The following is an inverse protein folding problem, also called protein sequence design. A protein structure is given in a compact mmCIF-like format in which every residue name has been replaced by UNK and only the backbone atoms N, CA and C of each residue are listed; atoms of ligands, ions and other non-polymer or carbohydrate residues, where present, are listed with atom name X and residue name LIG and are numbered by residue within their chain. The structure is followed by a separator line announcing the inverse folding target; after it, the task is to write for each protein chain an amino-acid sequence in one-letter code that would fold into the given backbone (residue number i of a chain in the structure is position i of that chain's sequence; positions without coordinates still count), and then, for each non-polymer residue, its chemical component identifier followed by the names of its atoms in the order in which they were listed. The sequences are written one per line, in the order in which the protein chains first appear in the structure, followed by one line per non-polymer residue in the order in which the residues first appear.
data_IF_264577866200
#
_entry.id   IF_264577866200
#
_cell.length_a   1.000
_cell.length_b   1.000
_cell.length_c   1.000
_cell.angle_alpha   90.00
_cell.angle_beta   90.00
_cell.angle_gamma   90.00
#
_symmetry.space_group_name_H-M   'P 1'
#
loop_
_entity.id
_entity.type
_entity.pdbx_description
1 polymer ?
#
# COMPACT_ATOMS: atom_id res chain seq x y z
N UNK A 1 11.51 -12.34 11.60
CA UNK A 1 11.24 -11.53 12.41
C UNK A 1 9.39 -11.01 12.31
N UNK A 2 8.35 -11.52 13.28
CA UNK A 2 7.14 -11.14 13.04
C UNK A 2 6.89 -9.46 13.48
N UNK A 3 6.81 -9.01 12.00
CA UNK A 3 6.48 -7.38 12.99
C UNK A 3 5.59 -7.53 13.90
N UNK A 4 5.58 -6.33 15.14
CA UNK A 4 4.10 -6.73 15.80
C UNK A 4 3.19 -6.24 15.27
N UNK A 5 2.01 -6.13 15.33
CA UNK A 5 0.59 -5.74 14.12
C UNK A 5 0.51 -4.41 14.67
N UNK A 6 0.20 -3.45 13.79
CA UNK A 6 0.04 -2.34 13.73
C UNK A 6 -1.38 -2.23 14.18
N UNK A 7 -2.18 -1.28 15.07
CA UNK A 7 -3.38 -1.13 15.07
C UNK A 7 -3.82 0.26 14.78
N UNK A 8 -4.94 0.23 14.41
CA UNK A 8 -6.05 0.69 13.62
C UNK A 8 -7.37 1.73 14.54
N UNK A 9 -7.35 2.61 14.58
CA UNK A 9 -8.27 3.33 15.34
C UNK A 9 -9.42 3.87 14.05
N UNK A 10 -10.66 3.89 13.75
CA UNK A 10 -11.32 4.45 12.13
C UNK A 10 -12.49 4.45 12.77
N UNK A 11 -12.87 5.66 12.37
CA UNK A 11 -14.11 6.31 12.28
C UNK A 11 -15.06 7.32 11.21
N UNK A 12 -16.41 6.60 11.16
CA UNK A 12 -16.72 7.18 9.80
C UNK A 12 -18.02 8.21 9.82
N UNK A 13 -17.85 9.00 9.43
CA UNK A 13 -18.11 10.75 9.83
C UNK A 13 -18.47 11.05 8.48
N UNK A 14 -19.07 12.38 8.74
CA UNK A 14 -18.88 13.73 7.04
C UNK A 14 -18.06 14.62 6.97
N UNK A 15 -17.44 14.57 5.77
CA UNK A 15 -16.56 15.63 5.84
C UNK A 15 -16.29 16.64 5.92
N UNK A 16 -17.62 17.15 6.71
CA UNK A 16 -17.07 18.55 7.26
C UNK A 16 -16.80 18.04 8.57
N UNK A 17 -17.14 17.47 9.19
CA UNK A 17 -16.29 16.70 10.54
C UNK A 17 -14.92 16.10 10.36
N UNK A 18 -14.38 15.45 9.12
CA UNK A 18 -13.51 14.89 9.23
C UNK A 18 -11.83 15.51 9.79
N UNK A 19 -11.62 17.04 9.35
CA UNK A 19 -10.67 17.74 9.60
C UNK A 19 -10.35 17.78 11.23
N UNK A 20 -11.70 17.97 11.99
CA UNK A 20 -11.72 18.14 13.65
C UNK A 20 -11.44 17.27 14.09
N UNK A 21 -11.71 15.90 13.67
CA UNK A 21 -11.80 14.22 14.61
C UNK A 21 -9.98 14.24 13.81
N UNK A 22 -9.56 14.62 12.74
CA UNK A 22 -8.26 14.08 12.77
C UNK A 22 -7.17 14.78 13.34
N UNK A 23 -7.51 16.30 13.80
CA UNK A 23 -6.96 16.99 14.53
C UNK A 23 -6.85 16.98 15.96
N UNK A 24 -8.03 16.14 16.32
CA UNK A 24 -7.90 15.49 17.99
C UNK A 24 -7.43 14.46 18.09
N UNK A 25 -7.53 13.19 17.13
CA UNK A 25 -6.20 12.02 17.02
C UNK A 25 -4.71 12.63 17.02
N UNK A 26 -4.54 13.52 15.97
CA UNK A 26 -3.19 14.04 16.07
C UNK A 26 -2.73 14.55 17.47
N UNK A 27 -3.80 14.98 18.12
CA UNK A 27 -3.22 16.01 19.47
C UNK A 27 -2.71 15.13 20.37
N UNK A 28 -3.95 14.02 20.31
CA UNK A 28 -3.25 13.28 21.17
C UNK A 28 -1.57 12.98 21.34
N UNK A 29 -1.33 12.39 20.31
CA UNK A 29 0.33 12.17 20.50
C UNK A 29 0.43 10.91 20.41
N UNK A 30 -0.39 10.06 20.35
CA UNK A 30 -0.33 8.46 20.32
C UNK A 30 -0.28 7.73 19.15
N UNK A 31 -0.53 8.50 18.63
CA UNK A 31 -0.94 7.87 16.87
C UNK A 31 0.19 8.71 16.12
N UNK A 32 1.06 7.30 15.39
CA UNK A 32 2.07 7.02 14.42
C UNK A 32 1.47 7.79 12.68
N UNK A 33 0.57 7.98 12.67
CA UNK A 33 -0.33 8.33 11.58
C UNK A 33 -1.73 8.80 11.44
N UNK A 34 -1.69 9.91 11.01
CA UNK A 34 -3.45 10.08 11.41
C UNK A 34 -3.69 10.23 9.93
N UNK A 35 -4.84 9.96 8.95
CA UNK A 35 -5.40 10.19 7.21
C UNK A 35 -7.19 10.39 7.65
N UNK A 36 -7.35 11.12 6.69
CA UNK A 36 -8.79 11.43 6.23
C UNK A 36 -8.82 10.25 4.42
N UNK A 37 -9.24 9.55 4.72
CA UNK A 37 -10.05 9.12 3.64
C UNK A 37 -11.64 9.11 2.92
N UNK A 38 -11.60 9.91 1.97
CA UNK A 38 -12.37 10.71 1.31
C UNK A 38 -13.06 9.77 -0.24
N UNK A 39 -14.20 9.88 -0.47
CA UNK A 39 -15.24 9.02 -1.85
C UNK A 39 -14.90 10.86 -2.75
N UNK A 40 -14.42 11.01 -3.59
CA UNK A 40 -14.11 11.70 -4.69
C UNK A 40 -16.14 12.52 -4.87
N UNK A 41 -17.22 12.13 -4.69
CA UNK A 41 -18.09 12.36 -5.08
C UNK A 41 -19.70 11.99 -3.37
N UNK A 42 -18.89 11.41 -3.06
CA UNK A 42 -19.53 11.27 -1.33
C UNK A 42 -19.43 12.05 -0.66
N UNK A 43 -20.85 12.44 0.31
CA UNK A 43 -20.45 13.28 2.15
C UNK A 43 -19.79 12.49 2.26
N UNK A 44 -19.53 11.63 2.90
CA UNK A 44 -19.01 10.60 4.01
C UNK A 44 -17.34 10.55 3.68
N UNK A 45 -16.59 10.67 4.87
CA UNK A 45 -15.14 10.40 5.04
C UNK A 45 -15.31 9.56 6.10
N UNK A 46 -13.82 8.60 6.06
CA UNK A 46 -13.55 7.90 7.51
C UNK A 46 -12.27 8.54 7.73
N UNK A 47 -11.77 8.99 9.35
CA UNK A 47 -10.81 8.73 9.76
C UNK A 47 -10.08 8.48 10.54
N UNK A 48 -8.58 7.48 9.90
CA UNK A 48 -7.76 6.71 10.33
C UNK A 48 -6.77 7.10 11.22
N UNK A 49 -6.54 6.47 12.30
CA UNK A 49 -5.20 6.45 12.91
C UNK A 49 -4.88 5.09 13.58
N UNK A 50 -3.29 5.17 13.16
CA UNK A 50 -2.22 4.13 12.88
C UNK A 50 -1.31 4.08 14.24
N UNK A 51 -1.45 3.19 15.72
CA UNK A 51 -0.55 3.16 16.28
C UNK A 51 0.14 1.39 16.52
N UNK A 52 1.37 1.53 17.29
CA UNK A 52 2.39 1.10 17.58
C UNK A 52 1.84 -0.63 18.18
N UNK A 53 0.85 0.21 19.23
CA UNK A 53 0.47 -0.97 20.28
C UNK A 53 -1.32 -0.55 20.65
N UNK A 54 -1.96 -1.58 21.35
CA UNK A 54 -3.43 -1.24 20.99
C UNK A 54 -4.17 0.16 22.41
N UNK A 55 -4.02 1.26 20.90
CA UNK A 55 -5.01 2.19 21.65
C UNK A 55 -6.43 1.80 22.68
N UNK A 56 -6.71 2.86 23.62
CA UNK A 56 -7.84 2.64 24.21
C UNK A 56 -9.04 3.74 23.53
N UNK A 57 -9.86 2.64 22.49
CA UNK A 57 -10.49 3.12 22.27
C UNK A 57 -12.27 3.60 22.72
N UNK A 58 -12.34 3.48 24.14
CA UNK A 58 -13.02 4.35 25.15
C UNK A 58 -12.92 6.01 25.40
N UNK A 59 -11.36 5.91 25.42
CA UNK A 59 -10.88 7.23 25.84
C UNK A 59 -10.58 7.82 24.30
N UNK A 60 -10.29 7.19 23.06
CA UNK A 60 -10.35 8.01 21.86
C UNK A 60 -11.69 8.18 21.37
N UNK A 61 -12.90 7.66 21.65
CA UNK A 61 -14.23 7.97 21.19
C UNK A 61 -14.94 8.87 22.20
N UNK A 62 -14.26 8.99 23.49
CA UNK A 62 -14.33 10.39 24.69
C UNK A 62 -13.92 11.75 23.80
N UNK A 63 -12.98 11.82 23.59
CA UNK A 63 -11.83 12.73 23.39
C UNK A 63 -12.68 13.36 21.53
N UNK A 64 -13.30 12.62 21.13
CA UNK A 64 -13.28 12.91 19.53
C UNK A 64 -15.12 12.74 19.86
N UNK A 65 -15.92 12.66 20.70
CA UNK A 65 -17.32 12.40 21.06
C UNK A 65 -18.16 12.02 19.99
N UNK A 66 -17.48 10.75 19.32
CA UNK A 66 -18.11 10.02 18.69
C UNK A 66 -17.58 8.67 18.88
N UNK A 67 -18.02 7.47 18.30
CA UNK A 67 -17.75 5.95 18.83
C UNK A 67 -16.38 5.61 17.93
N UNK A 68 -15.51 5.39 18.24
CA UNK A 68 -14.35 5.15 17.58
C UNK A 68 -13.77 3.70 17.73
N UNK A 69 -14.03 2.94 16.69
CA UNK A 69 -13.55 1.42 16.85
C UNK A 69 -11.93 0.67 16.55
N UNK A 70 -11.29 0.25 17.36
CA UNK A 70 -9.99 -0.33 17.46
C UNK A 70 -10.22 -1.65 16.57
N UNK A 71 -9.02 -2.03 15.95
CA UNK A 71 -9.07 -3.22 15.33
C UNK A 71 -7.48 -3.50 14.64
N UNK A 72 -6.69 -4.66 15.18
CA UNK A 72 -5.50 -4.74 14.61
C UNK A 72 -5.60 -4.22 13.27
N UNK A 73 -4.65 -3.90 12.83
CA UNK A 73 -3.92 -4.14 11.04
C UNK A 73 -3.46 -5.08 10.58
N UNK A 74 -4.25 -5.90 9.75
CA UNK A 74 -3.75 -6.62 9.12
C UNK A 74 -2.43 -6.42 8.18
N UNK A 75 -1.28 -7.55 8.26
CA UNK A 75 0.02 -7.79 7.74
C UNK A 75 -0.15 -7.65 6.15
N UNK A 76 0.47 -6.93 5.49
CA UNK A 76 -0.27 -7.18 4.05
C UNK A 76 1.17 -7.23 3.31
N UNK A 77 1.58 -8.04 2.14
CA UNK A 77 2.53 -7.40 0.94
C UNK A 77 2.35 -6.89 0.05
N UNK A 78 2.87 -5.24 0.91
CA UNK A 78 2.40 -4.35 0.04
C UNK A 78 3.56 -4.39 -0.93
N UNK A 79 4.77 -4.86 -1.28
CA UNK A 79 5.11 -5.22 -2.49
C UNK A 79 4.86 -5.75 -3.32
N UNK A 80 4.23 -6.88 -2.61
CA UNK A 80 3.38 -7.68 -3.98
C UNK A 80 2.46 -7.46 -4.55
N UNK A 81 1.46 -6.52 -3.79
CA UNK A 81 0.44 -6.02 -3.72
C UNK A 81 0.68 -4.39 -4.97
N UNK A 82 1.27 -3.80 -4.50
CA UNK A 82 1.81 -2.71 -5.49
C UNK A 82 2.47 -2.93 -6.78
N UNK A 83 3.05 -4.41 -6.71
CA UNK A 83 3.51 -4.88 -8.18
C UNK A 83 1.91 -5.96 -8.91
N UNK A 84 1.10 -5.83 -8.27
CA UNK A 84 0.23 -6.81 -8.63
C UNK A 84 -0.67 -5.72 -9.91
N UNK A 85 -0.68 -5.99 -11.26
CA UNK A 85 -1.39 -5.53 -12.33
C UNK A 85 -0.26 -4.55 -12.88
N UNK A 86 0.77 -4.91 -12.54
CA UNK A 86 2.08 -4.20 -13.21
C UNK A 86 2.13 -4.73 -14.39
N UNK A 87 2.10 -4.36 -15.92
CA UNK A 87 2.60 -5.21 -16.94
C UNK A 87 3.83 -5.54 -17.14
N UNK A 88 3.78 -6.93 -17.86
CA UNK A 88 5.58 -7.46 -18.31
C UNK A 88 6.10 -6.32 -18.58
N UNK A 89 7.73 -6.26 -18.67
CA UNK A 89 8.37 -5.53 -19.09
C UNK A 89 9.34 -6.28 -20.55
N UNK A 90 9.31 -5.18 -21.48
CA UNK A 90 9.84 -5.71 -22.41
C UNK A 90 11.19 -4.72 -22.68
N UNK A 91 12.69 -5.21 -22.88
CA UNK A 91 14.16 -4.88 -23.02
C UNK A 91 14.63 -5.59 -23.87
N UNK A 92 14.56 -4.67 -24.98
CA UNK A 92 14.86 -5.68 -26.69
C UNK A 92 14.53 -7.15 -26.21
N UNK A 93 15.59 -7.81 -27.05
CA UNK A 93 15.26 -9.29 -27.29
C UNK A 93 14.60 -10.09 -25.56
N UNK A 94 14.69 -9.24 -24.62
CA UNK A 94 14.08 -9.92 -23.14
C UNK A 94 12.94 -9.51 -22.69
N UNK A 95 12.28 -10.43 -22.24
CA UNK A 95 10.68 -10.32 -21.78
C UNK A 95 10.53 -10.79 -20.27
N UNK A 96 10.61 -9.80 -19.34
CA UNK A 96 9.98 -9.77 -17.84
C UNK A 96 9.00 -9.49 -17.37
N UNK A 97 8.56 -10.81 -16.85
CA UNK A 97 7.23 -11.22 -16.45
C UNK A 97 6.88 -11.77 -15.02
N UNK A 98 5.96 -11.73 -14.12
CA UNK A 98 5.35 -12.34 -13.09
C UNK A 98 4.54 -13.34 -13.49
N UNK A 99 4.62 -14.64 -12.57
CA UNK A 99 3.50 -15.90 -12.45
C UNK A 99 1.96 -15.57 -13.20
N UNK A 100 1.45 -14.28 -12.45
CA UNK A 100 0.30 -13.96 -13.44
C UNK A 100 0.06 -13.79 -14.57
N UNK A 101 1.09 -13.60 -15.03
CA UNK A 101 1.56 -13.10 -16.69
C UNK A 101 2.36 -14.69 -17.57
N UNK A 102 2.42 -15.62 -17.18
CA UNK A 102 3.34 -16.60 -18.09
C UNK A 102 2.63 -17.07 -19.43
N UNK A 103 1.08 -16.70 -19.45
CA UNK A 103 0.41 -16.89 -20.44
C UNK A 103 0.44 -15.75 -21.85
N UNK A 104 1.26 -14.99 -21.34
CA UNK A 104 1.04 -13.79 -22.19
C UNK A 104 2.73 -13.38 -23.27
N UNK A 105 3.62 -14.43 -22.80
CA UNK A 105 5.01 -14.37 -23.24
C UNK A 105 5.22 -14.49 -24.99
N UNK A 106 5.47 -13.59 -25.64
CA UNK A 106 5.59 -13.52 -26.98
C UNK A 106 6.76 -14.44 -27.77
N UNK A 107 6.23 -14.80 -28.86
CA UNK A 107 7.36 -15.62 -29.66
C UNK A 107 8.51 -14.92 -29.81
N UNK A 108 9.14 -15.63 -30.08
CA UNK A 108 11.20 -14.59 -30.25
C UNK A 108 11.41 -13.89 -29.38
N UNK A 109 11.35 -13.56 -27.91
CA UNK A 109 12.00 -13.17 -27.05
C UNK A 109 12.55 -14.50 -25.91
N UNK A 110 13.26 -13.47 -25.06
CA UNK A 110 14.12 -14.20 -24.06
C UNK A 110 13.63 -14.19 -22.98
N UNK A 111 12.26 -15.01 -22.40
CA UNK A 111 11.77 -15.05 -20.95
C UNK A 111 12.51 -14.88 -19.85
N UNK A 112 12.01 -13.98 -19.13
CA UNK A 112 12.63 -14.03 -17.86
C UNK A 112 11.18 -13.97 -16.70
N UNK A 113 11.18 -15.13 -16.29
CA UNK A 113 10.30 -14.88 -14.97
C UNK A 113 10.94 -14.68 -14.09
N UNK A 114 10.20 -13.32 -13.26
CA UNK A 114 11.08 -12.68 -12.34
C UNK A 114 9.72 -12.22 -11.09
N UNK A 115 9.23 -13.09 -9.94
CA UNK A 115 8.53 -12.59 -9.36
C UNK A 115 8.79 -11.33 -8.59
N UNK A 116 7.91 -10.48 -8.55
CA UNK A 116 7.75 -9.13 -7.44
C UNK A 116 7.74 -9.40 -6.32
N UNK A 117 9.01 -8.90 -5.37
CA UNK A 117 9.21 -9.65 -4.15
C UNK A 117 10.42 -8.48 -3.76
N UNK A 118 10.95 -8.52 -2.29
CA UNK A 118 11.97 -7.73 -1.71
C UNK A 118 13.07 -7.84 -2.60
N UNK A 119 13.69 -8.33 -3.78
CA UNK A 119 14.84 -7.84 -4.73
C UNK A 119 14.28 -7.15 -5.74
N UNK A 120 15.34 -6.35 -6.00
CA UNK A 120 15.78 -5.14 -6.97
C UNK A 120 15.20 -6.53 -8.18
N UNK A 121 14.75 -6.11 -9.56
CA UNK A 121 15.32 -6.50 -10.79
C UNK A 121 14.29 -6.67 -11.46
N UNK A 122 12.78 -6.63 -11.56
CA UNK A 122 11.52 -6.70 -12.01
C UNK A 122 11.61 -6.02 -13.44
N UNK A 123 12.35 -5.71 -13.88
CA UNK A 123 12.36 -5.12 -15.27
C UNK A 123 11.90 -3.59 -14.87
N UNK A 124 11.11 -3.19 -14.38
CA UNK A 124 10.36 -2.23 -14.09
C UNK A 124 10.49 -0.23 -13.46
N UNK A 125 11.91 -0.91 -13.08
CA UNK A 125 12.64 0.42 -12.84
C UNK A 125 13.80 0.23 -14.44
N UNK A 126 13.87 1.70 -14.40
CA UNK A 126 14.50 2.15 -15.98
C UNK A 126 15.94 1.35 -16.09
N UNK A 127 17.01 1.34 -14.96
CA UNK A 127 18.50 0.63 -14.87
C UNK A 127 18.16 -0.46 -15.28
N UNK A 128 17.08 -1.61 -14.85
CA UNK A 128 16.95 -2.91 -15.02
C UNK A 128 16.76 -3.27 -16.74
N UNK A 129 15.81 -2.54 -17.07
CA UNK A 129 15.30 -2.00 -18.42
C UNK A 129 16.40 -1.62 -19.20
N UNK A 130 17.17 -0.82 -19.04
CA UNK A 130 18.37 0.33 -19.75
C UNK A 130 19.47 -1.00 -19.86
N UNK A 131 19.86 -2.13 -18.75
CA UNK A 131 20.70 -2.56 -19.20
C UNK A 131 20.38 -4.03 -19.66
N UNK A 132 19.36 -4.52 -19.42
CA UNK A 132 18.65 -5.48 -20.57
C UNK A 132 18.93 -5.21 -22.27
N UNK A 133 18.03 -3.99 -22.59
CA UNK A 133 18.68 -3.35 -23.95
C UNK A 133 20.07 -3.57 -24.29
N UNK A 134 21.01 -2.72 -23.54
CA UNK A 134 22.00 -2.99 -23.89
C UNK A 134 22.97 -4.46 -23.95
N UNK A 135 22.31 -5.64 -23.44
CA UNK A 135 22.92 -6.96 -23.15
C UNK A 135 21.92 -7.19 -24.72
N UNK A 136 21.09 -7.11 -25.06
CA UNK A 136 20.66 -7.68 -26.49
C UNK A 136 20.89 -7.01 -27.35
N UNK A 137 22.02 -6.42 -27.49
CA UNK A 137 22.63 -5.68 -28.21
C UNK A 137 23.69 -6.60 -28.72
N UNK A 138 24.37 -7.36 -27.49
CA UNK A 138 25.57 -8.29 -27.85
C UNK A 138 25.01 -9.76 -28.56
#
# INVERSE_FOLDING_TARGET
MTNPPLWKASVALTKAQAADIAATLELDGSAQAVLIVEEPFADGAVVEALYTEQPDAAYLSRIAGMQITVAPLPDQDWIKLSQEGLPPVRAGRFFVYGAHDAGTVPHGVIPMKIEAGLAFGTGHHETTALCLCVLSEL
#
